data_IF_020415829350
#
_entry.id   IF_020415829350
#
_cell.length_a   1.000
_cell.length_b   1.000
_cell.length_c   1.000
_cell.angle_alpha   90.00
_cell.angle_beta   90.00
_cell.angle_gamma   90.00
#
_symmetry.space_group_name_H-M   'P 1'
#
loop_
_entity.id
_entity.type
_entity.pdbx_description
1 polymer ?
#
# COMPACT_ATOMS: atom_id res chain seq x y z
N UNK A 1 10.20 -0.95 -9.17
CA UNK A 1 10.00 -0.81 -7.37
C UNK A 1 8.69 -1.42 -7.42
N UNK A 2 9.06 -2.54 -5.60
CA UNK A 2 7.41 -2.46 -5.68
C UNK A 2 7.14 -2.77 -4.05
N UNK A 3 5.76 -3.12 -3.56
CA UNK A 3 5.63 -3.12 -2.20
C UNK A 3 4.87 -4.51 -2.15
N UNK A 4 5.03 -4.94 -0.85
CA UNK A 4 3.84 -6.36 -0.99
C UNK A 4 3.44 -6.43 1.01
N UNK A 5 2.39 -6.61 0.80
CA UNK A 5 1.89 -6.99 2.05
C UNK A 5 1.54 -8.23 2.59
N UNK A 6 1.96 -8.63 3.79
CA UNK A 6 2.59 -10.00 3.97
C UNK A 6 3.90 -10.23 4.35
N UNK A 7 5.02 -9.00 4.45
CA UNK A 7 6.26 -9.38 4.73
C UNK A 7 6.92 -11.25 4.82
N UNK A 8 7.55 -11.40 3.78
CA UNK A 8 7.78 -12.92 4.18
C UNK A 8 9.13 -13.08 4.91
N UNK A 9 9.77 -11.19 5.66
CA UNK A 9 10.82 -12.07 6.54
C UNK A 9 10.36 -12.18 7.69
N UNK A 10 9.32 -12.11 8.20
CA UNK A 10 8.30 -12.30 9.76
C UNK A 10 7.63 -13.02 9.45
N UNK A 11 7.89 -14.27 10.52
CA UNK A 11 6.69 -15.12 10.66
C UNK A 11 5.08 -14.18 11.65
N UNK A 12 4.50 -15.47 11.91
CA UNK A 12 3.36 -14.65 12.71
C UNK A 12 3.53 -14.30 13.69
N UNK A 13 4.39 -14.74 14.85
CA UNK A 13 4.43 -14.37 16.18
C UNK A 13 5.29 -13.09 16.33
N UNK A 14 6.52 -12.95 15.23
CA UNK A 14 7.09 -11.50 15.30
C UNK A 14 5.87 -10.03 14.77
N UNK A 15 5.40 -10.67 13.81
CA UNK A 15 4.21 -9.75 13.61
C UNK A 15 3.79 -9.05 14.44
N UNK A 16 2.78 -10.27 15.09
CA UNK A 16 2.18 -10.32 16.30
C UNK A 16 2.45 -9.18 17.09
N UNK A 17 4.03 -9.59 17.25
CA UNK A 17 4.95 -8.58 18.41
C UNK A 17 4.83 -7.18 17.88
N UNK A 18 5.59 -6.98 17.19
CA UNK A 18 5.67 -5.74 16.33
C UNK A 18 4.46 -4.63 16.40
N UNK A 19 3.52 -5.53 16.14
CA UNK A 19 2.28 -4.79 15.77
C UNK A 19 1.53 -4.62 17.05
N UNK A 20 1.90 -5.37 17.92
CA UNK A 20 1.20 -5.02 18.96
C UNK A 20 1.94 -4.09 20.15
N UNK A 21 3.61 -4.01 19.70
CA UNK A 21 3.99 -2.78 20.47
C UNK A 21 3.59 -1.45 19.61
N UNK A 22 3.80 -1.45 18.42
CA UNK A 22 3.45 -0.18 17.46
C UNK A 22 1.72 0.21 18.03
N UNK A 23 1.10 -0.49 18.26
CA UNK A 23 -0.69 -0.23 18.48
C UNK A 23 -0.45 -0.11 19.43
N UNK A 24 -0.04 -0.17 20.73
CA UNK A 24 0.63 0.36 22.08
C UNK A 24 0.73 1.67 22.45
N UNK A 25 2.16 1.58 21.46
CA UNK A 25 2.95 3.15 21.04
C UNK A 25 1.74 4.47 20.82
N UNK A 26 0.99 3.86 19.88
CA UNK A 26 0.10 5.04 18.65
C UNK A 26 -1.47 5.35 20.17
N UNK A 27 -1.66 4.20 20.69
CA UNK A 27 -2.61 4.54 21.41
C UNK A 27 -2.46 5.41 22.51
N UNK A 28 -0.94 4.97 23.09
CA UNK A 28 -0.57 6.00 24.94
C UNK A 28 -0.29 7.45 23.97
N UNK A 29 -0.21 7.45 22.53
CA UNK A 29 -0.08 8.90 22.43
C UNK A 29 -1.62 9.47 21.44
N UNK A 30 -1.86 8.98 22.04
CA UNK A 30 -3.93 9.30 21.58
C UNK A 30 -3.70 9.41 20.30
N UNK A 31 -3.43 9.45 19.39
CA UNK A 31 -2.84 9.35 17.42
C UNK A 31 -4.02 9.24 16.88
N UNK A 32 -4.62 9.85 15.89
CA UNK A 32 -5.99 10.10 15.24
C UNK A 32 -5.58 10.36 13.70
N UNK A 33 -6.16 9.27 13.10
CA UNK A 33 -5.86 9.53 11.39
C UNK A 33 -5.35 8.32 11.03
N UNK A 34 -4.88 7.87 9.69
CA UNK A 34 -4.21 7.00 9.39
C UNK A 34 -2.64 7.47 9.59
N UNK A 35 -1.54 6.49 10.08
CA UNK A 35 -0.64 6.59 9.81
C UNK A 35 0.16 5.18 9.80
N UNK A 36 1.85 5.71 9.13
CA UNK A 36 2.54 4.06 9.30
C UNK A 36 3.65 4.50 9.96
N UNK A 37 4.36 3.05 10.93
CA UNK A 37 5.59 3.09 11.48
C UNK A 37 6.52 2.35 10.51
N UNK A 38 7.37 2.91 10.39
CA UNK A 38 8.65 2.34 9.70
C UNK A 38 9.69 1.69 10.05
N UNK A 39 9.99 0.62 10.29
CA UNK A 39 11.17 0.10 10.68
C UNK A 39 12.91 -0.44 9.53
N UNK A 40 13.50 -0.39 9.58
CA UNK A 40 14.37 -1.21 9.65
C UNK A 40 14.63 -3.18 10.49
N UNK A 41 14.70 -3.93 9.39
CA UNK A 41 14.68 -5.53 10.01
C UNK A 41 15.82 -6.20 9.94
N UNK A 42 16.43 -6.64 10.94
CA UNK A 42 17.51 -7.03 10.77
C UNK A 42 17.62 -8.24 11.99
N UNK A 43 17.97 -9.58 11.53
CA UNK A 43 19.00 -10.93 12.44
C UNK A 43 17.45 -10.94 13.75
N UNK A 44 16.38 -10.55 13.29
CA UNK A 44 15.01 -10.61 14.09
C UNK A 44 14.62 -9.54 15.02
N UNK A 45 15.66 -8.61 14.67
CA UNK A 45 15.46 -7.65 15.29
C UNK A 45 14.67 -6.34 14.44
N UNK A 46 13.74 -5.38 15.46
CA UNK A 46 13.59 -4.04 14.33
C UNK A 46 13.73 -2.97 15.16
N UNK A 47 14.31 -1.58 13.60
CA UNK A 47 14.98 -0.71 14.32
C UNK A 47 13.80 0.85 14.08
N UNK A 48 12.93 1.24 15.13
CA UNK A 48 12.32 2.28 14.39
C UNK A 48 13.21 3.44 13.38
N UNK A 49 12.59 3.98 12.16
CA UNK A 49 12.92 4.99 11.58
C UNK A 49 12.08 6.27 11.71
N UNK A 50 10.55 6.12 11.14
CA UNK A 50 10.19 6.80 11.06
C UNK A 50 8.75 6.66 11.22
N UNK A 51 8.18 7.83 11.51
CA UNK A 51 6.54 7.66 11.43
C UNK A 51 6.08 8.77 10.49
N UNK A 52 5.56 8.35 9.20
CA UNK A 52 4.26 8.17 7.98
C UNK A 52 3.15 8.69 8.90
N UNK A 53 2.99 10.23 9.05
CA UNK A 53 1.42 10.96 9.80
C UNK A 53 0.20 11.22 8.26
N UNK A 54 0.22 9.80 7.90
CA UNK A 54 -0.75 9.90 6.91
C UNK A 54 -0.54 8.82 5.63
N UNK A 55 -1.75 9.01 5.43
CA UNK A 55 -1.76 7.65 4.35
C UNK A 55 -0.92 7.45 3.26
N UNK A 56 -0.46 6.65 3.38
CA UNK A 56 0.77 6.12 2.38
C UNK A 56 0.25 5.77 0.57
N UNK A 57 1.33 5.76 -0.66
CA UNK A 57 0.72 4.88 -1.84
C UNK A 57 0.14 3.50 -2.13
N UNK A 58 1.09 3.31 -1.13
CA UNK A 58 1.07 1.37 -0.93
C UNK A 58 -0.30 0.91 0.02
N UNK A 59 -0.79 1.94 0.96
CA UNK A 59 -2.47 1.34 1.68
C UNK A 59 -3.03 0.27 0.48
N UNK A 60 -3.14 0.46 -0.64
CA UNK A 60 -4.02 -0.75 -1.30
C UNK A 60 -3.38 -2.27 -0.98
N UNK A 61 -1.94 -2.23 -0.87
CA UNK A 61 -1.89 -4.15 -0.47
C UNK A 61 -2.17 -4.42 1.06
N UNK A 62 -2.30 -3.20 1.80
CA UNK A 62 -2.71 -3.34 3.29
C UNK A 62 -4.27 -3.99 2.60
N UNK A 63 -5.29 -3.00 2.47
CA UNK A 63 -6.97 -3.39 1.95
C UNK A 63 -7.14 -4.42 1.51
N UNK A 64 -6.20 -4.45 0.57
CA UNK A 64 -6.57 -6.01 -0.56
C UNK A 64 -6.05 -7.54 0.47
N UNK A 65 -5.37 -7.44 1.54
CA UNK A 65 -5.22 -8.48 2.24
C UNK A 65 -6.52 -8.30 2.96
N UNK A 66 -6.54 -7.10 4.01
CA UNK A 66 -7.37 -7.05 5.26
C UNK A 66 -8.73 -6.79 4.37
N UNK A 67 -9.78 -6.31 3.63
CA UNK A 67 -10.72 -5.89 3.06
C UNK A 67 -10.86 -4.64 3.69
N UNK A 68 -10.31 -4.24 4.06
CA UNK A 68 -10.68 -2.53 4.94
C UNK A 68 -10.54 -1.68 4.11
N UNK A 69 -11.47 -0.76 3.47
CA UNK A 69 -11.33 0.16 2.94
C UNK A 69 -10.54 1.70 3.73
N UNK A 70 -9.47 1.57 3.74
CA UNK A 70 -8.63 2.74 4.40
C UNK A 70 -8.51 4.09 4.48
N UNK A 71 -9.17 4.26 3.44
CA UNK A 71 -9.40 6.02 2.58
C UNK A 71 -11.17 6.55 3.89
N UNK A 72 -11.97 4.82 3.67
CA UNK A 72 -13.40 5.50 4.28
C UNK A 72 -13.04 5.47 5.93
N UNK A 73 -12.19 4.73 6.47
CA UNK A 73 -11.86 4.50 7.56
C UNK A 73 -11.41 6.11 8.13
N UNK A 74 -10.30 6.34 7.29
CA UNK A 74 -10.09 7.97 7.90
C UNK A 74 -11.30 8.83 7.40
N UNK A 75 -12.03 9.05 6.99
CA UNK A 75 -13.44 9.70 6.49
C UNK A 75 -14.04 9.81 7.69
N UNK A 76 -14.34 8.38 8.17
CA UNK A 76 -15.30 8.09 9.27
C UNK A 76 -14.59 8.58 11.17
N UNK A 77 -12.91 8.25 11.05
CA UNK A 77 -12.29 8.90 12.21
C UNK A 77 -12.85 10.47 12.34
N UNK A 78 -12.44 11.18 10.85
CA UNK A 78 -12.41 12.37 11.02
C UNK A 78 -14.03 13.08 11.09
N UNK A 79 -14.78 12.67 10.76
CA UNK A 79 -16.32 12.78 11.38
C UNK A 79 -16.71 12.32 12.68
N UNK A 80 -15.73 11.84 13.39
CA UNK A 80 -16.30 11.31 14.79
C UNK A 80 -16.54 10.11 14.71
N UNK A 81 -16.89 9.61 14.05
CA UNK A 81 -17.39 8.46 13.97
C UNK A 81 -16.66 7.15 14.59
N UNK A 82 -15.06 7.28 14.43
CA UNK A 82 -14.60 5.72 15.46
C UNK A 82 -14.26 5.25 14.28
N UNK A 83 -13.45 3.87 14.73
CA UNK A 83 -13.13 2.69 13.45
C UNK A 83 -14.37 2.23 13.59
N UNK A 84 -14.29 1.63 12.43
CA UNK A 84 -15.35 0.61 12.30
C UNK A 84 -15.35 -0.82 12.42
N UNK A 85 -14.48 -1.16 12.95
CA UNK A 85 -13.77 -2.71 13.34
C UNK A 85 -13.15 -2.65 14.38
N UNK A 86 -12.91 -3.64 15.31
CA UNK A 86 -11.82 -4.00 16.33
C UNK A 86 -10.70 -4.52 15.95
N UNK A 87 -9.97 -4.55 16.66
CA UNK A 87 -8.38 -5.68 16.48
C UNK A 87 -8.76 -7.08 16.25
N UNK A 88 -9.60 -7.99 16.30
CA UNK A 88 -10.36 -9.03 16.63
C UNK A 88 -11.01 -9.64 15.40
N UNK A 89 -11.61 -8.72 15.02
CA UNK A 89 -12.35 -8.84 13.59
C UNK A 89 -11.62 -8.57 12.20
N UNK A 90 -9.85 -7.94 12.57
CA UNK A 90 -9.23 -7.90 11.30
C UNK A 90 -8.58 -9.18 10.79
N UNK A 91 -8.71 -9.95 9.76
CA UNK A 91 -8.02 -10.71 9.40
C UNK A 91 -7.47 -10.66 8.06
N UNK A 92 -6.19 -11.48 7.84
CA UNK A 92 -5.42 -11.15 6.52
C UNK A 92 -5.53 -12.05 5.91
N UNK A 93 -5.85 -12.39 4.83
CA UNK A 93 -6.15 -13.15 3.50
C UNK A 93 -5.00 -12.55 2.56
N UNK A 94 -4.55 -14.01 1.95
CA UNK A 94 -3.38 -13.84 0.89
C UNK A 94 -2.68 -13.23 1.15
N UNK A 95 -2.30 -12.59 0.00
CA UNK A 95 -1.17 -11.75 -0.44
C UNK A 95 -1.20 -10.60 -1.46
N UNK A 96 -0.82 -9.46 -0.99
CA UNK A 96 -0.57 -8.35 -2.30
C UNK A 96 0.22 -7.62 -2.67
N UNK A 97 1.13 -7.49 -4.27
CA UNK A 97 1.64 -6.78 -4.36
C UNK A 97 1.11 -5.49 -5.24
N UNK A 98 2.60 -4.17 -4.89
CA UNK A 98 1.59 -3.09 -5.68
C UNK A 98 2.93 -2.77 -6.58
N UNK A 99 2.68 -2.44 -7.88
CA UNK A 99 3.64 -1.81 -8.92
C UNK A 99 3.52 -0.57 -9.37
N UNK A 100 4.53 0.19 -9.16
CA UNK A 100 4.12 1.47 -9.25
C UNK A 100 4.67 1.48 -11.51
N UNK A 101 3.88 2.31 -12.19
CA UNK A 101 3.93 2.38 -13.20
C UNK A 101 4.12 3.84 -13.35
N UNK A 102 5.56 4.06 -13.90
CA UNK A 102 5.93 5.52 -14.33
C UNK A 102 6.11 5.61 -15.55
N UNK A 103 6.14 7.08 -16.23
CA UNK A 103 6.78 7.36 -17.34
C UNK A 103 8.09 7.66 -16.80
N UNK A 104 9.08 7.10 -17.29
CA UNK A 104 10.56 6.84 -16.75
C UNK A 104 10.96 5.82 -17.78
N UNK A 105 12.05 6.75 -18.18
CA UNK A 105 13.07 5.56 -18.91
C UNK A 105 13.74 4.80 -18.19
N UNK A 106 13.43 3.40 -18.58
CA UNK A 106 13.80 2.27 -17.55
C UNK A 106 15.14 2.11 -17.47
N UNK A 107 16.03 2.67 -18.00
CA UNK A 107 17.85 2.86 -17.96
C UNK A 107 18.42 3.70 -17.30
N UNK A 108 17.48 4.81 -17.42
CA UNK A 108 18.31 5.99 -16.83
C UNK A 108 17.40 6.41 -15.61
N UNK A 109 16.23 6.32 -15.38
CA UNK A 109 14.89 6.66 -14.67
C UNK A 109 14.97 8.22 -15.04
N UNK A 110 15.08 8.61 -15.91
CA UNK A 110 14.78 10.06 -16.19
C UNK A 110 13.35 9.94 -16.49
N UNK A 111 12.35 11.25 -16.24
CA UNK A 111 10.87 10.94 -16.44
C UNK A 111 11.07 11.27 -18.08
N UNK A 112 10.18 10.63 -18.66
CA UNK A 112 9.53 10.49 -19.80
C UNK A 112 8.11 11.40 -20.38
N UNK A 113 8.01 12.12 -19.95
CA UNK A 113 6.74 12.84 -20.26
C UNK A 113 5.97 12.74 -21.65
N UNK A 114 4.90 12.82 -22.27
CA UNK A 114 4.40 12.38 -23.33
C UNK A 114 2.93 12.56 -23.25
N UNK A 115 2.37 12.01 -24.40
CA UNK A 115 0.81 11.79 -24.62
C UNK A 115 0.72 10.55 -24.60
N UNK A 116 -0.24 10.14 -23.56
CA UNK A 116 -0.36 8.05 -23.86
C UNK A 116 -1.65 8.28 -24.99
N UNK A 117 -1.04 7.55 -25.83
CA UNK A 117 -2.13 7.49 -27.39
C UNK A 117 -2.96 6.33 -26.96
N UNK A 118 -2.50 5.42 -26.23
CA UNK A 118 -3.15 4.05 -25.74
C UNK A 118 -3.00 4.12 -24.49
N UNK A 119 -4.36 3.65 -23.42
CA UNK A 119 -4.37 3.25 -22.27
C UNK A 119 -5.54 2.22 -22.24
N UNK A 120 -4.98 1.00 -21.74
CA UNK A 120 -6.23 -0.67 -22.04
C UNK A 120 -4.79 -1.29 -20.78
N UNK A 121 -6.42 -1.07 -19.61
CA UNK A 121 -5.90 -1.03 -17.89
C UNK A 121 -5.88 -3.27 -17.94
N UNK A 122 -5.32 -4.05 -17.61
CA UNK A 122 -5.67 -5.20 -17.08
C UNK A 122 -6.92 -5.04 -16.29
N UNK A 123 -7.70 -6.50 -16.32
CA UNK A 123 -8.49 -6.60 -15.12
C UNK A 123 -8.56 -7.89 -14.79
N UNK A 124 -10.09 -8.31 -13.78
CA UNK A 124 -10.33 -9.64 -13.39
C UNK A 124 -10.27 -9.71 -12.21
N UNK A 125 -10.10 -10.93 -11.35
CA UNK A 125 -10.45 -11.33 -10.02
C UNK A 125 -8.92 -11.27 -9.20
N UNK A 126 -8.66 -10.39 -8.68
CA UNK A 126 -7.46 -9.88 -7.77
C UNK A 126 -6.67 -8.47 -7.91
N UNK A 127 -7.28 -8.31 -9.86
CA UNK A 127 -7.07 -7.03 -9.95
C UNK A 127 -6.94 -5.85 -10.16
N UNK A 128 -6.40 -4.89 -9.44
CA UNK A 128 -6.86 -3.58 -9.00
C UNK A 128 -5.94 -2.41 -9.74
N UNK A 129 -6.63 -1.43 -10.13
CA UNK A 129 -6.08 -0.53 -10.94
C UNK A 129 -6.27 1.05 -10.36
N UNK A 130 -5.28 1.75 -9.49
CA UNK A 130 -5.59 2.97 -9.29
C UNK A 130 -4.50 3.93 -10.26
N UNK A 131 -5.69 4.74 -11.14
CA UNK A 131 -4.84 5.63 -12.04
C UNK A 131 -6.00 6.66 -12.54
N UNK A 132 -5.35 7.73 -12.36
CA UNK A 132 -5.79 9.31 -13.50
C UNK A 132 -5.78 9.29 -14.26
N UNK A 133 -5.62 8.37 -15.19
CA UNK A 133 -4.32 8.29 -17.06
C UNK A 133 -5.86 8.23 -17.43
N UNK A 134 -5.67 8.58 -18.94
CA UNK A 134 -6.66 7.84 -20.09
C UNK A 134 -6.35 8.13 -21.48
N UNK A 135 -6.97 7.35 -22.34
CA UNK A 135 -6.27 8.03 -23.78
C UNK A 135 -6.47 8.71 -23.87
N UNK A 136 -5.72 9.54 -24.73
CA UNK A 136 -4.91 11.35 -24.97
C UNK A 136 -4.95 11.85 -23.94
N UNK A 137 -4.63 11.43 -22.28
CA UNK A 137 -4.29 12.18 -21.36
C UNK A 137 -2.51 12.17 -21.52
N UNK A 138 -2.21 13.59 -21.27
CA UNK A 138 -0.52 14.34 -21.61
C UNK A 138 0.15 14.24 -20.28
N UNK A 139 0.79 13.49 -19.75
CA UNK A 139 1.92 13.86 -18.42
C UNK A 139 2.64 15.00 -18.45
N UNK A 140 2.41 15.68 -17.23
CA UNK A 140 2.94 17.25 -17.02
C UNK A 140 4.33 16.81 -17.01
N UNK A 141 5.31 17.24 -17.06
CA UNK A 141 6.54 17.18 -16.52
C UNK A 141 7.24 17.78 -15.07
N UNK A 142 6.09 18.68 -14.63
CA UNK A 142 6.18 19.41 -13.60
C UNK A 142 5.81 18.46 -12.28
N UNK A 143 5.05 17.09 -12.67
CA UNK A 143 4.60 16.67 -10.98
C UNK A 143 5.49 15.39 -11.31
N UNK A 144 5.36 14.33 -10.45
CA UNK A 144 5.37 13.05 -10.46
C UNK A 144 5.37 11.92 -11.68
N UNK A 145 5.98 11.17 -12.35
CA UNK A 145 5.90 10.31 -13.27
C UNK A 145 5.00 9.84 -13.35
N UNK A 146 4.12 9.30 -12.14
CA UNK A 146 3.39 8.40 -11.61
C UNK A 146 2.04 8.13 -12.82
N UNK A 147 1.87 7.09 -13.71
CA UNK A 147 1.16 6.82 -14.58
C UNK A 147 -0.51 6.30 -13.53
N UNK A 148 0.05 5.05 -12.69
CA UNK A 148 -0.76 4.23 -12.17
C UNK A 148 0.35 3.48 -11.18
N UNK A 149 -0.97 2.88 -10.32
CA UNK A 149 -0.39 1.45 -9.25
C UNK A 149 -1.22 0.48 -10.22
N UNK A 150 -0.77 -0.53 -10.24
CA UNK A 150 -1.05 -2.31 -10.48
C UNK A 150 -0.80 -3.33 -9.10
N UNK A 151 -1.99 -3.59 -8.58
CA UNK A 151 -2.05 -4.20 -7.31
C UNK A 151 -2.44 -5.30 -8.03
N UNK A 152 -2.34 -6.73 -7.13
CA UNK A 152 -2.07 -7.62 -7.67
C UNK A 152 -2.23 -8.68 -6.13
N UNK A 153 -4.01 -9.33 -5.82
CA UNK A 153 -4.16 -10.10 -5.06
C UNK A 153 -4.16 -11.34 -5.45
N UNK A 154 -3.34 -12.52 -4.68
CA UNK A 154 -3.26 -14.01 -4.90
C UNK A 154 -3.32 -14.58 -3.39
N UNK A 155 -4.00 -15.59 -3.20
CA UNK A 155 -4.03 -16.57 -2.16
C UNK A 155 -2.45 -16.80 -1.73
N UNK A 156 -1.78 -16.56 -2.07
CA UNK A 156 -0.19 -16.66 -1.42
C UNK A 156 0.13 -15.69 -2.50
N UNK A 157 1.64 -15.40 -1.95
CA UNK A 157 3.31 -14.61 -2.72
C UNK A 157 3.34 -15.84 -4.22
N UNK A 158 3.34 -16.91 -4.43
CA UNK A 158 3.54 -16.92 -5.58
C UNK A 158 2.57 -16.87 -6.49
N UNK A 159 1.72 -17.24 -6.22
CA UNK A 159 0.35 -17.15 -7.00
C UNK A 159 0.36 -15.50 -7.19
N UNK A 160 0.41 -14.70 -6.55
CA UNK A 160 0.49 -13.21 -6.76
C UNK A 160 1.56 -13.04 -7.61
N UNK A 161 2.68 -13.65 -7.59
CA UNK A 161 3.91 -13.22 -8.51
C UNK A 161 3.55 -13.89 -9.56
N UNK A 162 2.82 -14.66 -10.02
CA UNK A 162 2.24 -15.36 -11.45
C UNK A 162 1.27 -14.85 -12.09
N UNK A 163 0.21 -13.67 -11.14
CA UNK A 163 -0.53 -13.04 -12.32
C UNK A 163 0.13 -11.56 -12.54
#
# INVERSE_FOLDING_TARGET
>A
VWEEANSPALNAEERARIGGICAKAVADLGYSGAGTIEFLYEDGEFYFIEMNTRLQVEHPVTEAITGIDLVHEQIRVASGGGLSVRQEDIKFNGHAIECRINAEDPRTFTPSPGTITHFHTPGGLGIRVDSGVYSGYKIPPYYDSLIGKLIVHGRNRVECMMR
#
